data_IF_030406774041
#
_entry.id   IF_030406774041
#
_cell.length_a   1.000
_cell.length_b   1.000
_cell.length_c   1.000
_cell.angle_alpha   90.00
_cell.angle_beta   90.00
_cell.angle_gamma   90.00
#
_symmetry.space_group_name_H-M   'P 1'
#
loop_
_entity.id
_entity.type
_entity.pdbx_description
1 polymer ?
#
# COMPACT_ATOMS: atom_id res chain seq x y z
N UNK A 1 1.64 -37.93 -27.15
CA UNK A 1 1.78 -36.94 -27.71
C UNK A 1 1.14 -35.26 -26.95
N UNK A 2 1.95 -34.58 -26.65
CA UNK A 2 1.56 -33.17 -26.21
C UNK A 2 1.16 -32.68 -27.92
N UNK A 3 -0.22 -32.03 -27.44
CA UNK A 3 -0.65 -31.51 -28.63
C UNK A 3 -0.23 -29.94 -28.44
N UNK A 4 -0.40 -29.38 -29.89
CA UNK A 4 0.34 -27.82 -29.76
C UNK A 4 -0.70 -26.65 -29.20
N UNK A 5 -2.21 -27.48 -28.46
CA UNK A 5 -2.98 -26.67 -27.87
C UNK A 5 -2.80 -26.69 -26.53
N UNK A 6 -2.04 -27.77 -26.09
CA UNK A 6 -1.27 -27.99 -24.43
C UNK A 6 -0.55 -26.92 -24.38
N UNK A 7 0.60 -26.99 -25.16
CA UNK A 7 1.68 -25.85 -25.52
C UNK A 7 1.09 -24.62 -25.07
N UNK A 8 0.39 -24.29 -25.75
CA UNK A 8 -0.18 -22.67 -26.13
C UNK A 8 -1.00 -21.99 -24.84
N UNK A 9 -2.02 -23.04 -24.05
CA UNK A 9 -2.14 -22.95 -22.51
C UNK A 9 -1.01 -22.46 -21.83
N UNK A 10 0.13 -23.35 -21.47
CA UNK A 10 0.97 -23.01 -20.67
C UNK A 10 2.11 -21.57 -21.17
N UNK A 11 1.57 -21.28 -22.50
CA UNK A 11 2.55 -19.78 -22.67
C UNK A 11 1.60 -18.86 -22.50
N UNK A 12 0.51 -18.56 -22.11
CA UNK A 12 -0.39 -17.60 -21.82
C UNK A 12 0.39 -16.80 -21.34
N UNK A 13 0.43 -17.06 -20.03
CA UNK A 13 0.60 -15.71 -18.72
C UNK A 13 2.06 -15.40 -19.49
N UNK A 14 3.36 -16.01 -20.29
CA UNK A 14 4.36 -15.03 -20.96
C UNK A 14 4.07 -13.76 -22.04
N UNK A 15 2.91 -14.31 -22.72
CA UNK A 15 2.21 -13.56 -24.14
C UNK A 15 1.89 -12.50 -23.04
N UNK A 16 0.98 -12.40 -21.85
CA UNK A 16 0.51 -11.58 -21.11
C UNK A 16 1.45 -10.46 -20.61
N UNK A 17 2.55 -10.96 -20.20
CA UNK A 17 3.89 -10.28 -19.28
C UNK A 17 4.26 -9.15 -20.11
N UNK A 18 4.56 -9.17 -21.81
CA UNK A 18 4.96 -8.17 -22.52
C UNK A 18 3.90 -6.93 -22.21
N UNK A 19 2.66 -7.22 -23.10
CA UNK A 19 1.45 -6.42 -22.55
C UNK A 19 1.29 -5.53 -21.43
N UNK A 20 1.70 -6.32 -20.09
CA UNK A 20 1.76 -5.30 -18.83
C UNK A 20 2.64 -4.58 -18.57
N UNK A 21 3.86 -5.04 -19.00
CA UNK A 21 5.39 -4.74 -19.07
C UNK A 21 5.52 -3.31 -19.57
N UNK A 22 5.21 -3.43 -20.79
CA UNK A 22 5.34 -2.48 -22.14
C UNK A 22 4.23 -1.40 -22.00
N UNK A 23 3.05 -2.18 -22.40
CA UNK A 23 2.08 -1.40 -22.50
C UNK A 23 1.58 -0.31 -21.29
N UNK A 24 1.37 -0.89 -19.73
CA UNK A 24 1.26 0.06 -18.83
C UNK A 24 2.24 0.19 -17.81
N UNK A 25 3.35 0.14 -18.57
CA UNK A 25 4.63 0.25 -17.94
C UNK A 25 4.71 0.27 -16.56
N UNK A 26 4.08 -0.99 -15.94
CA UNK A 26 4.64 -1.42 -14.67
C UNK A 26 5.44 -2.17 -14.51
N UNK A 27 6.13 -2.22 -13.05
CA UNK A 27 7.21 -2.85 -13.05
C UNK A 27 7.22 -3.93 -13.09
N UNK A 28 8.30 -4.88 -12.84
CA UNK A 28 8.74 -6.47 -13.87
C UNK A 28 7.60 -7.81 -12.70
N UNK A 29 7.87 -7.05 -11.01
CA UNK A 29 6.86 -7.94 -10.10
C UNK A 29 5.34 -7.85 -10.47
N UNK A 30 4.91 -6.37 -11.06
CA UNK A 30 3.83 -6.56 -11.07
C UNK A 30 3.34 -7.01 -12.16
N UNK A 31 3.84 -6.68 -13.44
CA UNK A 31 3.92 -7.52 -14.61
C UNK A 31 3.69 -8.98 -14.74
N UNK A 32 4.60 -9.76 -14.13
CA UNK A 32 4.41 -11.37 -13.88
C UNK A 32 2.96 -11.35 -13.45
N UNK A 33 2.79 -10.79 -11.92
CA UNK A 33 1.45 -10.93 -10.93
C UNK A 33 0.29 -10.88 -11.97
N UNK A 34 0.71 -9.62 -12.55
CA UNK A 34 -0.94 -9.88 -13.53
C UNK A 34 -0.90 -10.60 -14.49
N UNK A 35 -0.33 -11.57 -15.48
CA UNK A 35 -0.22 -12.30 -16.46
C UNK A 35 -0.79 -13.75 -15.99
N UNK A 36 -0.01 -13.99 -14.34
CA UNK A 36 -0.97 -15.08 -13.76
C UNK A 36 -2.02 -14.76 -13.27
N UNK A 37 -2.51 -13.83 -12.78
CA UNK A 37 -4.05 -13.26 -12.05
C UNK A 37 -5.07 -13.14 -13.15
N UNK A 38 -4.58 -12.72 -14.42
CA UNK A 38 -5.08 -12.54 -15.65
C UNK A 38 -5.50 -13.93 -16.16
N UNK A 39 -4.64 -15.01 -16.08
CA UNK A 39 -5.03 -15.71 -16.90
C UNK A 39 -5.61 -17.11 -15.86
N UNK A 40 -4.86 -17.34 -14.56
CA UNK A 40 -6.19 -18.16 -13.73
C UNK A 40 -7.56 -17.37 -13.29
N UNK A 41 -7.83 -16.13 -13.75
CA UNK A 41 -9.58 -15.31 -13.11
C UNK A 41 -10.04 -15.81 -14.47
N UNK A 42 -10.03 -15.34 -15.81
CA UNK A 42 -10.60 -16.07 -16.89
C UNK A 42 -10.41 -17.24 -17.11
N UNK A 43 -9.76 -18.27 -17.11
CA UNK A 43 -9.22 -19.78 -17.09
C UNK A 43 -9.78 -20.68 -16.18
N UNK A 44 -9.80 -20.11 -15.36
CA UNK A 44 -10.20 -20.92 -13.77
C UNK A 44 -11.99 -20.56 -13.48
N UNK A 45 -12.33 -19.51 -14.01
CA UNK A 45 -13.52 -19.13 -14.06
C UNK A 45 -14.57 -19.73 -15.51
N UNK A 46 -13.54 -19.46 -16.34
CA UNK A 46 -14.52 -20.61 -17.85
C UNK A 46 -14.87 -22.03 -17.46
N UNK A 47 -13.77 -22.35 -16.90
CA UNK A 47 -13.67 -24.02 -16.69
C UNK A 47 -14.57 -24.49 -15.99
N UNK A 48 -14.18 -23.43 -14.67
CA UNK A 48 -15.73 -23.77 -13.62
C UNK A 48 -16.86 -23.30 -14.59
N UNK A 49 -17.38 -22.76 -15.05
CA UNK A 49 -18.28 -22.22 -15.63
C UNK A 49 -18.95 -23.61 -16.77
N UNK A 50 -17.83 -23.82 -17.34
CA UNK A 50 -17.76 -25.18 -18.82
C UNK A 50 -18.18 -26.07 -17.96
N UNK A 51 -17.58 -26.72 -16.75
CA UNK A 51 -18.70 -27.71 -15.68
C UNK A 51 -19.58 -27.68 -15.47
N UNK A 52 -20.52 -26.45 -14.99
CA UNK A 52 -21.72 -26.55 -14.39
C UNK A 52 -22.42 -25.96 -15.64
N UNK A 53 -21.94 -26.34 -16.91
CA UNK A 53 -23.25 -25.46 -17.91
C UNK A 53 -22.90 -27.03 -18.70
N UNK A 54 -22.03 -28.19 -19.13
CA UNK A 54 -21.32 -28.99 -19.59
C UNK A 54 -22.73 -30.58 -18.48
N UNK A 55 -23.23 -29.82 -17.34
CA UNK A 55 -23.71 -30.90 -16.39
C UNK A 55 -25.15 -30.76 -16.76
N UNK A 56 -25.76 -29.66 -17.43
CA UNK A 56 -26.86 -29.05 -17.57
C UNK A 56 -27.44 -29.16 -18.57
N UNK A 57 -26.59 -28.80 -19.62
CA UNK A 57 -27.16 -29.19 -21.50
C UNK A 57 -26.68 -30.71 -21.59
N UNK A 58 -25.57 -30.76 -21.27
CA UNK A 58 -25.51 -32.52 -21.41
C UNK A 58 -23.99 -32.13 -22.53
N UNK A 59 -23.13 -33.11 -22.65
CA UNK A 59 -21.83 -32.75 -23.51
C UNK A 59 -21.95 -32.87 -25.17
N UNK A 60 -23.13 -33.72 -25.67
CA UNK A 60 -23.39 -33.18 -27.13
C UNK A 60 -23.63 -32.10 -27.36
N UNK A 61 -24.95 -31.14 -26.86
CA UNK A 61 -24.76 -30.06 -27.23
C UNK A 61 -23.84 -28.90 -26.86
N UNK A 62 -22.34 -29.10 -26.38
CA UNK A 62 -21.33 -28.83 -26.33
C UNK A 62 -20.67 -28.35 -27.21
N UNK A 63 -20.91 -29.97 -27.74
CA UNK A 63 -20.01 -30.39 -28.70
C UNK A 63 -20.64 -29.95 -30.19
N UNK A 64 -21.59 -29.38 -30.22
CA UNK A 64 -22.55 -29.44 -31.39
C UNK A 64 -22.14 -28.05 -31.88
N UNK A 65 -22.00 -26.93 -30.75
CA UNK A 65 -21.63 -25.63 -30.71
C UNK A 65 -20.45 -25.33 -29.87
N UNK A 66 -19.65 -25.82 -30.09
CA UNK A 66 -18.11 -25.52 -29.39
C UNK A 66 -17.78 -24.27 -29.74
N UNK A 67 -17.42 -24.23 -30.83
CA UNK A 67 -16.79 -22.12 -30.99
C UNK A 67 -18.03 -21.39 -30.25
N UNK A 68 -19.87 -21.44 -30.47
CA UNK A 68 -20.65 -20.31 -29.86
C UNK A 68 -20.56 -20.31 -28.44
N UNK A 69 -20.33 -21.67 -28.01
CA UNK A 69 -20.26 -22.14 -26.79
C UNK A 69 -19.00 -21.58 -26.12
N UNK A 70 -18.09 -21.83 -26.66
CA UNK A 70 -16.46 -21.28 -26.00
C UNK A 70 -15.99 -19.75 -26.00
N UNK A 71 -17.11 -19.02 -26.72
CA UNK A 71 -17.32 -17.12 -27.15
C UNK A 71 -18.00 -16.95 -25.65
N UNK A 72 -19.60 -17.87 -25.58
CA UNK A 72 -19.98 -17.19 -24.73
C UNK A 72 -20.08 -17.11 -22.74
N UNK A 73 -19.01 -18.55 -22.93
CA UNK A 73 -18.38 -19.18 -21.40
C UNK A 73 -17.19 -17.75 -21.19
N UNK A 74 -16.22 -17.61 -22.44
CA UNK A 74 -15.27 -16.54 -22.11
C UNK A 74 -16.12 -14.87 -21.95
N UNK A 75 -17.21 -14.28 -22.36
CA UNK A 75 -17.81 -13.28 -22.27
C UNK A 75 -18.66 -13.49 -20.26
N UNK A 76 -19.03 -14.39 -20.79
CA UNK A 76 -19.53 -14.80 -19.24
C UNK A 76 -18.61 -14.87 -17.98
N UNK A 77 -17.25 -15.50 -18.44
CA UNK A 77 -16.37 -15.04 -17.33
C UNK A 77 -15.91 -13.81 -17.22
N UNK A 78 -15.30 -13.00 -18.08
CA UNK A 78 -15.09 -11.57 -17.83
C UNK A 78 -16.11 -11.20 -17.40
N UNK A 79 -17.10 -10.93 -17.28
CA UNK A 79 -18.65 -10.73 -16.80
C UNK A 79 -18.62 -10.59 -15.47
N UNK A 80 -18.81 -11.76 -14.34
CA UNK A 80 -18.17 -12.52 -13.65
C UNK A 80 -17.06 -11.94 -12.53
N UNK A 81 -15.98 -11.98 -13.20
CA UNK A 81 -14.67 -11.44 -12.97
C UNK A 81 -14.95 -9.69 -12.53
N UNK A 82 -15.14 -9.27 -13.68
CA UNK A 82 -15.29 -7.50 -13.78
C UNK A 82 -16.36 -7.41 -12.43
N UNK A 83 -17.41 -8.21 -12.21
CA UNK A 83 -18.27 -8.04 -10.98
C UNK A 83 -17.59 -8.50 -9.57
N UNK A 84 -16.69 -9.34 -9.75
CA UNK A 84 -15.59 -9.93 -8.45
C UNK A 84 -14.66 -9.06 -8.02
N UNK A 85 -14.33 -7.91 -8.95
CA UNK A 85 -13.21 -7.08 -8.69
C UNK A 85 -13.80 -5.85 -8.21
N UNK A 86 -15.73 -5.21 -8.83
CA UNK A 86 -16.04 -4.30 -8.11
C UNK A 86 -16.59 -4.66 -6.58
N UNK A 87 -17.17 -6.09 -6.59
CA UNK A 87 -17.49 -6.68 -5.06
C UNK A 87 -16.55 -6.58 -3.99
N UNK A 88 -15.12 -7.03 -4.58
CA UNK A 88 -14.25 -6.58 -3.80
C UNK A 88 -13.35 -5.71 -3.66
N UNK A 89 -13.97 -4.54 -4.35
CA UNK A 89 -12.95 -3.05 -4.59
C UNK A 89 -11.82 -3.09 -4.23
N UNK A 90 -11.52 -4.04 -5.31
CA UNK A 90 -10.01 -4.22 -5.90
C UNK A 90 -9.48 -2.42 -5.82
N UNK A 91 -8.25 -2.51 -5.24
CA UNK A 91 -7.56 -1.10 -5.25
C UNK A 91 -6.39 -2.11 -5.33
N UNK A 92 -5.43 -1.80 -6.69
CA UNK A 92 -3.93 -2.31 -7.19
C UNK A 92 -2.69 -1.40 -6.83
N UNK A 93 -3.61 -0.43 -6.32
CA UNK A 93 -1.91 0.85 -6.03
C UNK A 93 -1.12 0.49 -5.33
N UNK A 94 -1.69 0.06 -3.46
CA UNK A 94 -0.42 -0.72 -3.32
C UNK A 94 0.49 -1.88 -3.69
N UNK A 95 0.31 -2.23 -4.78
CA UNK A 95 1.22 -3.41 -5.26
C UNK A 95 2.17 -2.41 -6.33
N UNK A 96 2.02 -1.20 -6.10
CA UNK A 96 3.35 -0.27 -6.90
C UNK A 96 4.32 0.50 -5.97
N UNK A 97 3.96 0.02 -4.71
CA UNK A 97 4.83 0.69 -3.56
C UNK A 97 5.91 -0.30 -3.29
N UNK A 98 7.10 -0.28 -2.96
CA UNK A 98 8.42 -0.86 -2.37
C UNK A 98 7.81 -1.70 -1.37
N UNK A 99 7.41 -1.53 -0.61
CA UNK A 99 7.18 -1.80 0.80
C UNK A 99 5.94 -3.53 0.50
N UNK A 100 5.42 -3.06 -0.34
CA UNK A 100 4.59 -4.60 -0.51
C UNK A 100 5.27 -5.76 -1.34
N UNK A 101 6.44 -5.39 -2.37
CA UNK A 101 7.10 -6.14 -3.01
C UNK A 101 7.08 -7.87 -2.08
N UNK A 102 7.63 -7.59 -0.56
CA UNK A 102 7.39 -8.69 -0.24
C UNK A 102 6.37 -9.51 -0.64
N UNK A 103 5.29 -8.56 -0.02
CA UNK A 103 4.16 -9.64 -0.10
C UNK A 103 3.51 -10.06 -1.71
N UNK A 104 3.79 -9.05 -2.51
CA UNK A 104 3.65 -9.42 -3.86
C UNK A 104 4.45 -10.72 -4.63
N UNK A 105 5.56 -10.71 -4.05
CA UNK A 105 6.78 -12.31 -4.12
C UNK A 105 5.14 -13.72 -3.93
N UNK A 106 5.20 -13.76 -2.83
CA UNK A 106 4.19 -14.59 -1.97
C UNK A 106 3.32 -14.81 -2.45
N UNK A 107 2.60 -14.08 -3.61
CA UNK A 107 1.17 -13.99 -3.60
C UNK A 107 1.55 -14.59 -5.75
N UNK A 108 2.82 -13.93 -6.20
CA UNK A 108 3.30 -14.94 -7.15
C UNK A 108 3.11 -16.83 -7.24
N UNK A 109 3.91 -16.47 -6.17
CA UNK A 109 4.36 -17.97 -5.68
C UNK A 109 2.91 -19.08 -5.46
N UNK A 110 1.99 -18.39 -4.85
CA UNK A 110 1.17 -18.64 -4.90
C UNK A 110 0.02 -19.45 -5.93
N UNK A 111 0.25 -18.33 -7.10
CA UNK A 111 -0.68 -17.99 -8.40
C UNK A 111 0.55 -19.24 -9.39
N UNK A 112 1.13 -18.91 -9.28
CA UNK A 112 1.98 -19.83 -9.84
C UNK A 112 1.70 -21.42 -9.67
N UNK A 113 1.68 -21.57 -8.24
CA UNK A 113 1.41 -23.24 -7.77
C UNK A 113 0.09 -23.49 -8.18
N UNK A 114 -0.98 -22.74 -8.36
CA UNK A 114 -2.27 -22.55 -8.54
C UNK A 114 -2.26 -22.91 -10.62
N UNK A 115 -1.76 -22.30 -11.06
CA UNK A 115 -1.60 -22.24 -12.49
C UNK A 115 -1.01 -23.92 -13.00
N UNK A 116 0.32 -24.13 -11.96
CA UNK A 116 0.68 -25.52 -12.49
C UNK A 116 -0.34 -26.57 -11.93
N UNK A 117 -0.79 -26.81 -11.15
CA UNK A 117 -2.06 -27.70 -10.89
C UNK A 117 -3.23 -27.44 -11.87
N UNK A 118 -3.50 -26.13 -12.13
CA UNK A 118 -5.00 -26.13 -13.04
C UNK A 118 -4.63 -27.08 -14.69
N UNK A 119 -3.19 -26.61 -14.83
CA UNK A 119 -2.53 -27.35 -16.36
C UNK A 119 -2.73 -28.95 -16.17
N UNK A 120 -1.96 -29.06 -14.64
CA UNK A 120 -1.90 -30.47 -14.69
C UNK A 120 -3.04 -31.46 -14.88
N UNK A 121 -4.48 -30.52 -14.23
CA UNK A 121 -5.78 -31.25 -13.49
C UNK A 121 -6.03 -31.05 -15.33
N UNK A 122 -6.30 -29.97 -16.01
CA UNK A 122 -6.22 -30.22 -17.85
C UNK A 122 -6.26 -31.12 -18.29
N UNK A 123 -4.49 -31.46 -18.04
CA UNK A 123 -4.07 -32.43 -18.72
C UNK A 123 -4.49 -33.88 -18.76
N UNK A 124 -5.32 -34.05 -17.48
CA UNK A 124 -5.30 -35.47 -16.98
C UNK A 124 -6.64 -35.59 -16.84
N UNK A 125 -7.53 -34.58 -17.26
CA UNK A 125 -9.12 -34.39 -17.61
C UNK A 125 -9.26 -35.04 -19.13
N UNK A 126 -8.47 -34.88 -20.29
CA UNK A 126 -8.16 -35.72 -21.17
C UNK A 126 -8.22 -37.00 -21.53
N UNK A 127 -7.10 -37.62 -20.63
CA UNK A 127 -7.75 -39.21 -20.52
C UNK A 127 -9.07 -39.84 -19.51
N UNK A 128 -9.77 -40.10 -20.77
CA UNK A 128 -10.74 -40.93 -20.60
C UNK A 128 -11.23 -41.20 -19.01
N UNK A 129 -9.96 -42.07 -18.48
CA UNK A 129 -10.27 -42.67 -17.16
C UNK A 129 -10.74 -41.75 -16.03
N UNK A 130 -10.28 -40.05 -16.63
CA UNK A 130 -9.54 -39.66 -15.14
C UNK A 130 -10.41 -37.96 -15.31
N UNK A 131 -11.28 -38.15 -16.44
CA UNK A 131 -12.06 -36.67 -16.91
C UNK A 131 -12.93 -36.20 -15.01
N UNK A 132 -13.41 -36.91 -14.78
CA UNK A 132 -14.33 -36.81 -13.06
C UNK A 132 -13.19 -35.98 -12.17
N UNK A 133 -11.99 -36.80 -12.23
CA UNK A 133 -10.75 -36.31 -11.47
C UNK A 133 -10.84 -35.27 -11.90
N UNK A 134 -10.16 -34.92 -13.18
CA UNK A 134 -9.87 -33.63 -13.41
C UNK A 134 -10.94 -32.16 -13.29
N UNK A 135 -12.03 -32.78 -13.47
CA UNK A 135 -13.27 -31.10 -13.38
C UNK A 135 -13.25 -30.90 -11.48
N UNK A 136 -13.07 -32.43 -10.78
CA UNK A 136 -12.87 -31.92 -9.29
C UNK A 136 -11.71 -31.05 -8.60
N UNK A 137 -10.46 -31.31 -9.42
CA UNK A 137 -9.49 -30.54 -9.48
C UNK A 137 -9.16 -29.06 -9.53
N UNK A 138 -10.19 -29.11 -11.33
CA UNK A 138 -10.23 -27.73 -11.65
C UNK A 138 -11.60 -27.46 -10.72
N UNK A 139 -12.33 -27.31 -10.12
CA UNK A 139 -13.25 -26.99 -9.53
C UNK A 139 -12.43 -26.54 -7.63
N UNK A 140 -11.59 -27.31 -7.70
CA UNK A 140 -10.68 -26.98 -5.99
C UNK A 140 -9.85 -26.07 -6.86
N UNK A 141 -9.38 -25.50 -7.56
CA UNK A 141 -8.30 -24.76 -8.32
C UNK A 141 -9.41 -23.23 -8.09
N UNK A 142 -10.72 -22.98 -8.65
CA UNK A 142 -11.28 -22.20 -8.64
C UNK A 142 -11.69 -21.42 -7.69
N UNK A 143 -12.13 -22.44 -6.21
CA UNK A 143 -12.49 -21.80 -5.13
C UNK A 143 -10.82 -21.59 -4.51
N UNK A 144 -10.01 -22.13 -4.80
CA UNK A 144 -8.58 -21.20 -3.97
C UNK A 144 -8.22 -20.21 -4.52
N UNK A 145 -8.63 -19.57 -5.57
CA UNK A 145 -8.64 -18.19 -6.37
C UNK A 145 -9.30 -17.85 -5.83
N UNK A 146 -10.90 -17.80 -5.59
CA UNK A 146 -11.45 -17.11 -4.80
C UNK A 146 -11.09 -16.64 -3.24
N UNK A 147 -10.45 -18.19 -2.73
CA UNK A 147 -9.89 -17.84 -1.47
C UNK A 147 -8.99 -16.90 -1.26
N UNK A 148 -7.72 -16.77 -2.46
CA UNK A 148 -6.90 -15.88 -2.46
C UNK A 148 -6.95 -14.82 -2.81
N UNK A 149 -8.31 -14.27 -3.00
CA UNK A 149 -8.82 -13.36 -3.70
C UNK A 149 -9.16 -12.23 -2.30
N UNK A 150 -10.44 -12.89 -1.44
CA UNK A 150 -10.33 -12.67 0.18
C UNK A 150 -9.02 -12.38 0.98
N UNK A 151 -8.06 -13.80 0.62
CA UNK A 151 -6.37 -13.18 1.51
C UNK A 151 -6.27 -12.02 0.88
N UNK A 152 -6.01 -11.68 -0.14
CA UNK A 152 -5.38 -10.32 -0.74
C UNK A 152 -6.22 -9.29 -0.21
N UNK A 153 -7.51 -9.02 -0.08
CA UNK A 153 -8.35 -7.62 0.46
C UNK A 153 -7.78 -7.79 1.44
N UNK A 154 -7.60 -8.87 2.51
CA UNK A 154 -7.23 -8.70 4.10
C UNK A 154 -5.23 -8.05 4.39
N UNK A 155 -5.16 -8.42 3.58
CA UNK A 155 -3.63 -8.08 3.88
C UNK A 155 -3.81 -6.67 2.75
N UNK A 156 -4.01 -6.20 2.00
CA UNK A 156 -4.23 -4.87 1.84
C UNK A 156 -5.12 -3.93 2.88
N UNK A 157 -6.19 -4.36 3.57
CA UNK A 157 -6.75 -3.42 4.59
C UNK A 157 -5.94 -3.31 5.95
N UNK A 158 -4.59 -4.62 6.26
CA UNK A 158 -3.76 -4.61 7.15
C UNK A 158 -2.63 -3.45 6.78
N UNK A 159 -2.36 -3.93 5.48
CA UNK A 159 -1.13 -2.39 5.28
C UNK A 159 -1.68 -1.51 5.06
N UNK A 160 -2.73 -1.26 4.45
CA UNK A 160 -3.55 0.19 5.24
C UNK A 160 -3.54 0.99 6.30
N UNK A 161 -4.56 0.07 7.39
CA UNK A 161 -3.67 0.33 8.95
C UNK A 161 -2.85 0.72 9.57
N UNK A 162 -1.62 -0.20 8.92
CA UNK A 162 -0.59 -0.02 9.56
C UNK A 162 0.20 1.23 9.18
N UNK A 163 -0.23 1.73 7.34
CA UNK A 163 -0.09 3.18 7.31
C UNK A 163 -0.78 4.09 7.91
N UNK A 164 -1.56 3.87 8.11
CA UNK A 164 -2.57 4.94 9.25
C UNK A 164 -1.83 5.49 10.24
N UNK A 165 -1.89 3.99 11.13
CA UNK A 165 -0.78 4.26 12.37
C UNK A 165 0.70 4.85 12.65
N UNK A 166 1.26 4.44 11.33
CA UNK A 166 2.64 5.01 11.20
C UNK A 166 2.57 6.62 11.17
N UNK A 167 1.18 7.24 9.96
CA UNK A 167 1.08 8.24 10.16
C UNK A 167 0.34 8.87 11.52
N UNK A 168 -0.20 8.28 11.87
CA UNK A 168 -1.04 9.09 13.73
C UNK A 168 0.55 9.45 14.70
N UNK A 169 1.33 8.36 14.41
CA UNK A 169 2.96 8.56 15.39
C UNK A 169 3.29 9.04 15.02
N UNK A 170 3.84 9.43 13.91
CA UNK A 170 4.74 10.17 13.36
C UNK A 170 4.05 11.86 13.35
N UNK A 171 2.71 12.06 13.51
CA UNK A 171 1.86 13.14 14.01
C UNK A 171 1.79 13.47 15.03
N UNK A 172 2.11 12.54 16.16
CA UNK A 172 2.29 12.39 17.58
C UNK A 172 3.30 13.46 17.88
N UNK A 173 3.93 12.68 17.68
CA UNK A 173 5.29 12.94 17.97
C UNK A 173 6.33 14.29 17.15
N UNK A 174 5.59 14.87 16.03
CA UNK A 174 5.48 16.35 15.68
C UNK A 174 5.29 17.04 16.51
N UNK A 175 3.77 16.99 17.20
CA UNK A 175 2.79 17.62 17.83
C UNK A 175 4.35 17.32 19.37
N UNK A 176 4.26 16.59 19.81
CA UNK A 176 5.04 16.21 20.74
C UNK A 176 6.40 17.43 21.02
N UNK A 177 7.05 17.52 20.19
CA UNK A 177 7.94 18.28 19.81
C UNK A 177 7.80 19.73 19.96
N UNK A 178 6.36 19.95 18.60
CA UNK A 178 5.91 21.18 18.87
C UNK A 178 5.61 22.53 20.42
N UNK A 179 5.38 21.10 21.39
CA UNK A 179 4.66 21.72 22.29
C UNK A 179 6.11 21.67 23.02
N UNK A 180 6.96 20.85 23.50
CA UNK A 180 8.70 21.25 23.98
C UNK A 180 8.85 22.17 23.64
N UNK A 181 9.07 22.44 22.63
CA UNK A 181 9.23 24.22 22.30
C UNK A 181 8.75 25.10 22.23
N UNK A 182 7.47 25.34 22.60
CA UNK A 182 6.78 26.10 22.89
C UNK A 182 6.99 26.09 24.70
N UNK A 183 6.90 24.95 25.52
CA UNK A 183 7.18 25.30 26.72
C UNK A 183 8.41 25.80 27.07
N UNK A 184 9.62 25.80 26.30
CA UNK A 184 10.62 26.21 26.35
C UNK A 184 10.95 27.49 26.07
N UNK A 185 10.18 28.09 24.92
CA UNK A 185 9.42 29.37 25.03
C UNK A 185 9.11 30.11 25.89
N UNK A 186 7.94 29.68 26.37
CA UNK A 186 6.89 30.02 27.72
C UNK A 186 8.07 30.28 28.75
N UNK A 187 9.11 29.38 28.98
CA UNK A 187 10.19 29.00 29.84
C UNK A 187 10.90 30.67 30.28
N UNK A 188 11.78 30.69 28.98
CA UNK A 188 12.80 31.70 28.23
C UNK A 188 11.97 33.28 28.65
N UNK A 189 10.43 32.82 28.10
CA UNK A 189 9.69 34.59 28.18
C UNK A 189 9.63 34.78 29.67
N UNK A 190 9.07 33.39 30.65
CA UNK A 190 8.81 33.72 32.02
C UNK A 190 10.05 34.49 32.59
N UNK A 191 11.35 34.22 32.43
CA UNK A 191 12.30 34.73 32.92
C UNK A 191 12.76 35.58 32.46
N UNK A 192 12.57 36.01 31.67
CA UNK A 192 12.91 37.35 31.11
C UNK A 192 11.45 38.57 31.66
N UNK A 193 10.45 38.06 31.97
CA UNK A 193 9.65 39.25 32.64
C UNK A 193 10.40 38.87 34.28
N UNK A 194 10.34 38.16 34.81
CA UNK A 194 11.21 37.95 36.42
C UNK A 194 12.31 39.48 36.35
N UNK A 195 13.05 38.70 35.37
CA UNK A 195 14.62 39.80 35.54
C UNK A 195 13.82 41.26 35.16
N UNK A 196 13.46 41.45 34.35
CA UNK A 196 12.54 42.72 33.79
C UNK A 196 12.49 43.38 35.15
N UNK A 197 11.26 42.34 36.03
CA UNK A 197 10.78 43.36 37.13
C UNK A 197 11.57 43.42 38.46
N UNK A 198 12.87 42.50 38.35
CA UNK A 198 13.53 43.24 39.43
C UNK A 198 14.35 44.44 39.27
N UNK A 199 14.79 44.32 38.28
CA UNK A 199 15.68 45.34 37.82
C UNK A 199 14.85 46.74 37.75
N UNK A 200 13.30 46.53 37.26
CA UNK A 200 12.72 47.39 37.36
C UNK A 200 12.35 48.15 38.78
N UNK A 201 12.49 47.45 39.77
CA UNK A 201 12.32 47.66 41.28
C UNK A 201 13.44 48.27 41.80
N UNK A 202 15.16 47.30 41.18
CA UNK A 202 16.17 48.03 41.70
C UNK A 202 16.37 49.46 41.24
N UNK A 203 16.00 49.72 40.29
CA UNK A 203 15.72 51.07 39.41
C UNK A 203 15.14 52.07 40.41
N UNK A 204 13.96 52.08 40.82
CA UNK A 204 12.96 52.70 41.67
C UNK A 204 13.68 52.88 42.74
N UNK A 205 13.97 51.81 43.36
CA UNK A 205 14.56 52.03 44.73
C UNK A 205 16.20 53.01 44.63
N UNK A 206 16.82 52.79 43.24
CA UNK A 206 18.20 53.83 43.58
C UNK A 206 17.84 55.08 43.23
N UNK A 207 16.37 55.54 42.38
CA UNK A 207 15.67 56.74 42.37
C UNK A 207 15.58 57.53 43.61
N UNK A 208 14.95 56.60 44.26
CA UNK A 208 14.36 57.36 45.80
C UNK A 208 15.00 57.48 46.61
N UNK A 209 16.30 56.91 46.15
CA UNK A 209 17.24 57.26 47.32
C UNK A 209 18.23 58.25 46.76
N UNK A 210 18.27 59.07 45.18
CA UNK A 210 19.23 59.59 44.47
C UNK A 210 20.70 59.36 44.54
N UNK A 211 20.70 57.57 44.41
CA UNK A 211 21.83 56.92 43.94
C UNK A 211 22.60 56.91 42.71
N UNK A 212 22.82 57.97 42.16
CA UNK A 212 23.57 58.55 41.09
C UNK A 212 24.37 56.85 40.33
N UNK A 213 25.12 56.63 41.46
CA UNK A 213 26.12 55.77 41.02
C UNK A 213 25.50 54.26 40.35
N UNK A 214 24.62 53.67 41.36
CA UNK A 214 23.88 52.80 41.82
C UNK A 214 23.48 52.86 40.09
N UNK A 215 22.05 54.04 39.59
CA UNK A 215 21.25 54.07 38.65
C UNK A 215 22.22 54.09 37.16
N UNK A 216 24.04 53.99 37.40
CA UNK A 216 24.39 54.03 36.54
C UNK A 216 24.98 52.82 36.38
N UNK A 217 25.61 52.18 37.24
CA UNK A 217 25.49 50.66 37.11
C UNK A 217 24.57 49.59 36.94
N UNK A 218 23.16 49.79 37.24
CA UNK A 218 22.11 49.06 36.43
C UNK A 218 22.20 49.73 35.48
N UNK A 219 22.05 51.20 34.43
CA UNK A 219 21.73 51.42 33.51
C UNK A 219 22.71 50.56 32.56
N UNK A 220 24.21 50.15 32.69
CA UNK A 220 25.25 49.87 31.86
C UNK A 220 25.42 48.29 32.07
N UNK A 221 24.90 47.81 33.25
CA UNK A 221 24.40 46.28 33.61
C UNK A 221 23.13 45.49 32.25
N UNK A 222 22.47 46.16 32.58
CA UNK A 222 21.26 46.49 31.16
C UNK A 222 21.72 46.38 29.86
N UNK A 223 22.23 47.33 29.66
CA UNK A 223 22.74 47.41 28.22
C UNK A 223 23.94 46.24 27.67
N UNK A 224 24.82 46.14 28.56
CA UNK A 224 25.84 44.65 28.55
C UNK A 224 24.49 43.27 28.46
N UNK A 225 24.01 43.51 29.31
CA UNK A 225 23.06 42.30 29.02
C UNK A 225 22.12 42.33 27.80
N UNK A 226 21.34 43.13 27.27
CA UNK A 226 20.77 43.19 26.37
C UNK A 226 21.77 43.26 25.31
N UNK A 227 23.03 43.49 25.27
CA UNK A 227 23.59 43.16 24.09
C UNK A 227 24.10 41.76 23.82
N UNK A 228 24.46 41.54 24.75
CA UNK A 228 24.95 40.22 25.06
C UNK A 228 23.67 38.78 24.54
N UNK A 229 22.41 39.14 24.89
CA UNK A 229 21.13 38.54 24.80
C UNK A 229 21.05 38.75 23.29
N UNK A 230 21.17 39.77 22.54
CA UNK A 230 20.76 40.03 21.29
C UNK A 230 22.07 39.89 20.04
N UNK A 231 22.88 39.09 20.75
CA UNK A 231 24.02 38.67 19.61
C UNK A 231 23.76 37.62 19.23
N UNK A 232 23.88 37.70 17.63
CA UNK A 232 22.93 36.40 16.72
C UNK A 232 23.32 35.01 16.98
N UNK A 233 24.21 34.26 17.94
CA UNK A 233 24.67 33.37 18.40
C UNK A 233 23.43 32.63 18.95
N UNK A 234 22.93 33.31 19.62
CA UNK A 234 21.38 32.50 20.12
C UNK A 234 20.12 32.84 19.33
N UNK A 235 20.16 33.38 18.46
CA UNK A 235 19.17 33.35 16.98
C UNK A 235 19.71 32.58 16.39
N UNK A 236 20.76 31.88 15.97
CA UNK A 236 21.09 31.05 15.25
C UNK A 236 20.61 29.55 15.64
N UNK A 237 20.41 29.13 16.79
CA UNK A 237 19.84 28.18 17.40
C UNK A 237 18.06 28.04 17.29
N UNK A 238 17.62 29.14 16.52
CA UNK A 238 16.51 29.29 16.00
C UNK A 238 16.58 28.72 14.33
N UNK A 239 16.60 27.62 14.08
CA UNK A 239 16.67 27.49 12.89
C UNK A 239 15.20 27.15 12.49
N UNK A 240 14.44 28.44 11.92
CA UNK A 240 13.66 28.44 11.21
C UNK A 240 13.42 27.39 10.09
N UNK A 241 12.86 26.26 10.49
CA UNK A 241 12.76 25.29 9.63
C UNK A 241 11.83 25.62 7.85
N UNK A 242 12.14 25.67 7.19
CA UNK A 242 11.85 25.59 5.81
C UNK A 242 11.03 25.23 5.78
N UNK A 243 8.97 26.12 6.20
CA UNK A 243 7.99 25.43 5.63
C UNK A 243 8.17 25.47 4.03
N UNK A 244 8.53 24.44 3.69
CA UNK A 244 8.26 24.61 1.89
C UNK A 244 7.16 23.19 1.61
#
# INVERSE_FOLDING_TARGET
>A
NIQLSDLNMLLWPVYLYPYYHYANRTNRLCSIFYSFFTYLAVEGTATFLTIIVSSVLGDALVAAYSIVYNMCIRLLSLGIILKLIDLFEFDFTPFYEKEFEKYLKRLICVYFAIFVVINFALWISEQAQFKNFGSMLATICFFSFVVSLFHMKIERDQYRKNLELEYKEFSEQQMSRYMAEIQSLYSIVRGFRHDLGNLVISMSLAIEEENIPEIRRIHREVLEKSYKKINAEELSGFNLVNIR
#
